data_IF_067121792052
#
_entry.id   IF_067121792052
#
_cell.length_a   1.000
_cell.length_b   1.000
_cell.length_c   1.000
_cell.angle_alpha   90.00
_cell.angle_beta   90.00
_cell.angle_gamma   90.00
#
_symmetry.space_group_name_H-M   'P 1'
#
loop_
_entity.id
_entity.type
_entity.pdbx_description
1 polymer ?
#
# COMPACT_ATOMS: atom_id res chain seq x y z
N UNK A 1 -10.37 16.96 15.61
CA UNK A 1 -9.35 15.85 15.70
C UNK A 1 -8.86 15.59 17.29
N UNK A 2 -8.65 16.18 18.13
CA UNK A 2 -8.17 15.52 19.70
C UNK A 2 -9.22 15.10 20.39
N UNK A 3 -11.00 15.38 19.92
CA UNK A 3 -11.76 14.89 20.92
C UNK A 3 -12.12 13.59 20.60
N UNK A 4 -12.04 12.72 19.42
CA UNK A 4 -12.31 11.39 19.09
C UNK A 4 -11.55 10.06 19.57
N UNK A 5 -10.44 10.35 19.71
CA UNK A 5 -9.49 8.67 20.29
C UNK A 5 -9.62 8.35 20.83
N UNK A 6 -10.30 8.43 22.84
CA UNK A 6 -10.14 7.76 23.32
C UNK A 6 -11.87 6.98 23.59
N UNK A 7 -12.42 6.75 22.82
CA UNK A 7 -13.22 6.05 22.44
C UNK A 7 -13.20 4.95 21.55
N UNK A 8 -11.99 5.22 20.72
CA UNK A 8 -12.26 4.58 19.44
C UNK A 8 -10.63 3.22 19.37
N UNK A 9 -11.58 1.51 19.40
CA UNK A 9 -10.05 1.19 19.54
C UNK A 9 -9.08 1.15 18.73
N UNK A 10 -7.70 0.59 19.56
CA UNK A 10 -6.99 0.69 18.35
C UNK A 10 -6.88 -0.03 16.95
N UNK A 11 -7.77 -1.25 17.16
CA UNK A 11 -7.89 -1.54 15.71
C UNK A 11 -8.66 -1.29 14.82
N UNK A 12 -9.67 0.16 15.78
CA UNK A 12 -10.43 0.61 14.34
C UNK A 12 -9.94 1.92 13.70
N UNK A 13 -8.46 2.15 13.82
CA UNK A 13 -7.48 3.33 13.39
C UNK A 13 -6.54 3.12 12.97
N UNK A 14 -5.50 2.15 13.94
CA UNK A 14 -4.35 1.55 13.45
C UNK A 14 -4.16 0.26 12.56
N UNK A 15 -3.65 0.97 11.56
CA UNK A 15 -3.39 0.07 9.96
C UNK A 15 -2.88 -1.70 10.76
N UNK A 16 -1.81 -1.61 11.74
CA UNK A 16 -0.83 -2.53 11.83
C UNK A 16 -2.22 -3.42 12.51
N UNK A 17 -2.87 -3.24 13.71
CA UNK A 17 -3.47 -3.53 14.61
C UNK A 17 -5.19 -3.97 14.03
N UNK A 18 -5.42 -3.89 12.57
CA UNK A 18 -6.73 -4.13 12.14
C UNK A 18 -6.70 -5.59 11.82
N UNK A 19 -7.81 -6.34 12.03
CA UNK A 19 -8.04 -7.52 10.93
C UNK A 19 -8.41 -7.39 9.17
N UNK A 20 -8.61 -6.14 8.83
CA UNK A 20 -9.01 -5.94 7.56
C UNK A 20 -7.83 -5.07 7.44
N UNK A 21 -7.50 -5.40 5.48
CA UNK A 21 -6.38 -4.67 4.80
C UNK A 21 -7.23 -3.79 4.66
N UNK A 22 -6.43 -2.60 5.19
CA UNK A 22 -6.12 -1.25 4.75
C UNK A 22 -4.69 -0.88 4.12
N UNK A 23 -5.13 -0.70 2.74
CA UNK A 23 -4.29 -0.83 1.38
C UNK A 23 -3.61 1.01 1.91
N UNK A 24 -3.24 0.90 3.01
CA UNK A 24 -2.60 2.59 3.30
C UNK A 24 -3.70 3.94 2.74
N UNK A 25 -4.87 3.52 2.94
CA UNK A 25 -6.41 4.53 2.82
C UNK A 25 -6.43 4.70 4.60
N UNK A 26 -5.57 5.70 4.78
CA UNK A 26 -5.85 6.49 6.57
C UNK A 26 -6.75 8.11 6.07
N UNK A 27 -6.48 8.24 5.01
CA UNK A 27 -7.12 9.51 5.03
C UNK A 27 -8.30 9.75 4.01
N UNK A 28 -9.35 10.62 4.52
CA UNK A 28 -10.38 10.88 3.52
C UNK A 28 -10.61 11.32 2.10
N UNK A 29 -9.43 11.47 1.57
CA UNK A 29 -8.85 12.22 0.53
C UNK A 29 -9.23 11.95 -0.61
N UNK A 30 -9.70 10.52 -0.59
CA UNK A 30 -10.16 9.58 -2.12
C UNK A 30 -11.83 9.96 -2.37
N UNK A 31 -12.45 9.97 -0.81
CA UNK A 31 -13.73 10.68 -0.71
C UNK A 31 -14.09 11.91 -0.81
N UNK A 32 -12.91 12.77 -0.56
CA UNK A 32 -13.28 14.04 -0.57
C UNK A 32 -13.31 14.44 -2.09
N UNK A 33 -11.98 13.90 -3.04
CA UNK A 33 -11.79 14.42 -4.40
C UNK A 33 -12.92 13.69 -4.95
N UNK A 34 -13.49 12.32 -4.67
CA UNK A 34 -14.63 12.16 -5.47
C UNK A 34 -15.95 13.09 -5.01
N UNK A 35 -16.24 13.60 -3.48
CA UNK A 35 -17.40 14.25 -3.41
C UNK A 35 -17.11 15.48 -4.27
N UNK A 36 -15.62 15.71 -3.98
CA UNK A 36 -15.87 17.22 -5.02
C UNK A 36 -16.19 16.82 -6.76
N UNK A 37 -15.61 15.69 -6.98
CA UNK A 37 -15.75 15.41 -8.52
C UNK A 37 -17.69 15.33 -8.75
N UNK A 38 -18.10 14.99 -7.80
CA UNK A 38 -19.96 14.60 -7.71
C UNK A 38 -20.44 15.87 -7.25
N UNK A 39 -19.68 16.81 -6.69
CA UNK A 39 -20.46 17.88 -6.30
C UNK A 39 -21.80 18.81 -7.00
N UNK A 40 -21.16 19.28 -8.71
CA UNK A 40 -22.89 19.76 -9.52
C UNK A 40 -23.28 17.85 -9.69
N UNK A 41 -23.19 16.81 -10.03
CA UNK A 41 -23.72 15.61 -10.77
C UNK A 41 -24.92 15.10 -9.32
N UNK A 42 -24.11 15.14 -8.17
CA UNK A 42 -25.04 14.75 -7.16
C UNK A 42 -26.78 15.36 -7.02
N UNK A 43 -27.21 16.65 -7.43
CA UNK A 43 -28.27 16.87 -7.83
C UNK A 43 -29.25 16.43 -8.67
N UNK A 44 -28.51 15.65 -9.74
CA UNK A 44 -29.31 14.78 -10.90
C UNK A 44 -30.53 13.73 -10.09
N UNK A 45 -31.14 13.49 -11.01
CA UNK A 45 -31.58 12.45 -11.00
C UNK A 45 -30.56 11.05 -10.55
N UNK A 46 -31.15 10.16 -10.06
CA UNK A 46 -30.62 8.79 -9.56
C UNK A 46 -29.65 7.83 -10.74
N UNK A 47 -30.54 7.87 -11.94
CA UNK A 47 -29.90 7.32 -13.24
C UNK A 47 -28.97 8.14 -13.68
N UNK A 48 -28.79 9.20 -13.68
CA UNK A 48 -28.02 10.18 -14.41
C UNK A 48 -26.88 10.80 -13.78
N UNK A 49 -26.94 10.15 -11.92
CA UNK A 49 -25.59 10.27 -11.27
C UNK A 49 -25.06 8.65 -11.22
N UNK A 50 -25.79 7.86 -11.79
CA UNK A 50 -25.06 6.62 -11.87
C UNK A 50 -24.41 6.07 -12.67
N UNK A 51 -24.88 6.70 -14.14
CA UNK A 51 -24.44 6.64 -15.34
C UNK A 51 -23.12 8.12 -15.60
N UNK A 52 -23.01 8.67 -14.74
CA UNK A 52 -21.90 9.73 -14.85
C UNK A 52 -21.12 8.94 -13.99
N UNK A 53 -20.90 8.40 -12.67
CA UNK A 53 -20.03 7.71 -12.00
C UNK A 53 -19.92 6.19 -12.85
N UNK A 54 -20.38 5.61 -13.44
CA UNK A 54 -19.90 5.02 -14.63
C UNK A 54 -19.00 4.94 -15.65
N UNK A 55 -19.15 6.23 -16.30
CA UNK A 55 -18.37 7.01 -17.43
C UNK A 55 -17.04 7.53 -17.02
N UNK A 56 -17.26 8.02 -15.58
CA UNK A 56 -16.02 8.52 -15.17
C UNK A 56 -14.84 7.24 -14.14
N UNK A 57 -15.52 6.10 -13.80
CA UNK A 57 -14.77 4.69 -13.40
C UNK A 57 -13.79 4.01 -14.95
N UNK A 58 -15.16 4.19 -15.84
CA UNK A 58 -14.69 3.59 -17.49
C UNK A 58 -13.45 4.36 -17.70
N UNK A 59 -13.55 5.76 -18.15
CA UNK A 59 -12.44 6.19 -18.56
C UNK A 59 -11.54 6.50 -17.38
N UNK A 60 -11.26 6.30 -16.29
CA UNK A 60 -10.40 6.24 -15.86
C UNK A 60 -9.51 4.57 -15.46
N UNK A 61 -10.03 3.71 -15.92
CA UNK A 61 -9.93 2.22 -16.16
C UNK A 61 -9.30 2.37 -17.72
N UNK A 62 -9.81 3.21 -18.48
CA UNK A 62 -9.13 3.00 -20.26
C UNK A 62 -7.78 3.62 -19.81
N UNK A 63 -7.52 4.63 -19.30
CA UNK A 63 -6.39 5.44 -18.68
C UNK A 63 -5.38 4.87 -18.55
N UNK A 64 -5.83 3.90 -17.37
CA UNK A 64 -5.02 2.66 -16.57
C UNK A 64 -4.16 1.86 -17.43
N UNK A 65 -5.12 1.35 -18.02
CA UNK A 65 -5.13 0.30 -18.97
C UNK A 65 -4.15 0.93 -20.52
N UNK A 66 -4.36 1.55 -20.77
CA UNK A 66 -3.33 2.46 -21.95
C UNK A 66 -1.98 2.93 -21.49
N UNK A 67 -1.91 2.99 -19.97
CA UNK A 67 -0.57 3.38 -19.39
C UNK A 67 -0.13 2.01 -18.62
N UNK A 68 -0.82 0.98 -18.83
CA UNK A 68 -0.19 -0.50 -18.89
C UNK A 68 0.51 -1.30 -19.83
N UNK A 69 -0.66 -0.63 -21.09
CA UNK A 69 0.18 -1.39 -22.37
C UNK A 69 1.49 -0.93 -22.99
N UNK A 70 2.10 -1.70 -23.21
CA UNK A 70 3.78 -1.66 -23.65
C UNK A 70 4.76 -1.63 -22.43
N UNK A 71 3.93 -1.92 -21.01
CA UNK A 71 5.27 -2.36 -20.06
C UNK A 71 5.13 -3.83 -19.90
N UNK A 72 6.21 -3.78 -20.24
CA UNK A 72 6.90 -5.39 -19.59
C UNK A 72 7.83 -5.37 -18.61
N UNK A 73 6.45 -5.46 -17.68
CA UNK A 73 7.47 -5.33 -15.95
C UNK A 73 6.05 -6.06 -15.23
N UNK A 74 5.62 -6.99 -14.13
CA UNK A 74 4.55 -7.14 -13.48
C UNK A 74 3.97 -6.47 -12.43
N UNK A 75 4.87 -5.03 -11.86
CA UNK A 75 4.15 -4.25 -11.21
C UNK A 75 3.97 -3.06 -11.79
N UNK A 76 2.93 -2.26 -11.29
CA UNK A 76 2.38 -1.14 -11.84
C UNK A 76 3.80 -0.09 -11.69
N UNK A 77 3.95 0.92 -12.22
CA UNK A 77 4.93 1.90 -11.94
C UNK A 77 4.95 2.60 -11.19
N UNK A 78 3.56 2.80 -10.09
CA UNK A 78 3.62 3.69 -8.66
C UNK A 78 4.30 2.34 -7.71
N UNK A 79 4.18 1.34 -8.28
CA UNK A 79 4.97 0.43 -7.33
C UNK A 79 6.41 0.02 -7.15
N UNK A 80 6.61 0.25 -8.53
CA UNK A 80 8.05 0.32 -8.43
C UNK A 80 8.41 1.54 -8.11
N UNK A 81 8.38 2.65 -8.43
CA UNK A 81 8.85 3.72 -7.87
C UNK A 81 8.61 3.91 -6.15
N UNK A 82 8.08 2.78 -5.72
CA UNK A 82 7.85 2.40 -4.32
C UNK A 82 9.43 1.73 -3.84
N UNK A 83 9.37 0.70 -4.82
CA UNK A 83 10.16 -0.59 -4.28
C UNK A 83 11.64 -0.21 -4.98
N UNK A 84 11.52 0.14 -6.17
CA UNK A 84 13.27 0.41 -6.96
C UNK A 84 14.22 1.19 -5.62
N UNK A 85 13.86 2.31 -4.89
CA UNK A 85 14.82 2.99 -3.51
C UNK A 85 15.26 1.86 -2.26
N UNK A 86 13.73 0.79 -2.37
CA UNK A 86 14.42 0.13 -0.82
C UNK A 86 15.14 -0.72 -1.51
N UNK A 87 15.07 -1.59 -2.90
CA UNK A 87 16.09 -2.47 -3.35
C UNK A 87 17.99 -1.74 -3.28
N UNK A 88 17.81 -0.86 -3.66
CA UNK A 88 18.69 0.03 -3.96
C UNK A 88 19.67 0.22 -2.62
N UNK A 89 18.56 0.55 -1.89
CA UNK A 89 19.54 1.09 0.12
C UNK A 89 19.54 -0.55 0.67
N UNK A 90 18.61 -1.33 0.12
CA UNK A 90 18.74 -2.71 0.72
C UNK A 90 20.11 -3.13 0.19
N UNK A 91 20.86 -3.00 -0.73
CA UNK A 91 22.31 -3.90 -1.30
C UNK A 91 23.27 -3.40 -0.32
N UNK A 92 23.15 -2.81 0.44
CA UNK A 92 24.13 -1.87 1.25
C UNK A 92 24.08 -2.49 2.81
N UNK A 93 22.86 -3.26 3.49
CA UNK A 93 22.22 -3.39 4.70
C UNK A 93 23.08 -4.75 4.66
N UNK A 94 23.15 -5.13 6.13
CA UNK A 94 24.31 -6.70 5.98
C UNK A 94 22.79 -7.50 6.53
N UNK A 95 23.15 -8.88 6.02
CA UNK A 95 22.12 -10.24 6.44
C UNK A 95 22.75 -11.49 6.89
N UNK A 96 22.16 -12.06 7.48
CA UNK A 96 22.29 -12.87 7.89
C UNK A 96 21.23 -14.12 7.31
N UNK A 97 21.29 -15.59 6.72
CA UNK A 97 20.48 -16.14 6.75
C UNK A 97 20.58 -17.45 8.20
N UNK A 98 19.27 -17.84 8.72
CA UNK A 98 18.96 -18.40 9.20
C UNK A 98 18.34 -19.46 9.18
N UNK A 99 18.05 -20.07 8.04
CA UNK A 99 17.20 -21.07 7.46
C UNK A 99 16.37 -20.86 6.33
N UNK A 100 16.04 -21.69 6.07
CA UNK A 100 14.77 -22.10 4.73
C UNK A 100 13.87 -20.28 4.55
N UNK A 101 13.96 -19.75 3.76
CA UNK A 101 13.61 -18.17 3.68
C UNK A 101 13.59 -17.44 4.64
N UNK A 102 14.27 -17.32 5.85
CA UNK A 102 14.55 -16.81 7.14
C UNK A 102 15.94 -15.98 7.31
N UNK A 103 15.55 -14.78 7.58
CA UNK A 103 17.12 -13.77 7.07
C UNK A 103 16.77 -12.90 8.75
N UNK A 104 17.83 -12.55 9.20
CA UNK A 104 18.37 -11.32 9.91
C UNK A 104 18.96 -10.35 9.22
N UNK A 105 18.21 -9.10 9.08
CA UNK A 105 19.11 -8.07 8.22
C UNK A 105 19.14 -7.42 9.78
N UNK A 106 20.07 -6.44 9.63
CA UNK A 106 21.05 -5.37 10.57
C UNK A 106 21.16 -4.22 9.66
N UNK A 107 19.95 -3.20 9.97
CA UNK A 107 19.63 -1.96 10.22
C UNK A 107 20.38 -1.02 11.09
N UNK A 108 21.78 -0.26 10.73
CA UNK A 108 22.66 0.55 11.89
C UNK A 108 22.85 -0.55 12.68
N UNK A 109 22.12 -0.23 14.31
CA UNK A 109 21.98 -1.12 15.35
C UNK A 109 21.18 -2.24 15.64
N UNK A 110 20.05 -2.00 14.88
CA UNK A 110 19.01 -3.02 15.39
C UNK A 110 18.68 -4.08 14.00
N UNK A 111 18.17 -5.06 14.61
CA UNK A 111 18.73 -6.29 14.18
C UNK A 111 16.63 -6.39 13.78
N UNK A 112 16.66 -6.95 12.58
CA UNK A 112 14.98 -7.40 11.95
C UNK A 112 15.51 -8.89 11.63
N UNK A 113 14.10 -9.37 12.33
CA UNK A 113 14.13 -11.17 11.65
C UNK A 113 13.24 -11.00 10.48
N UNK A 114 13.23 -11.16 9.21
CA UNK A 114 12.22 -10.96 8.08
C UNK A 114 12.05 -12.88 7.47
N UNK A 115 11.07 -13.47 7.74
CA UNK A 115 10.51 -14.42 7.16
C UNK A 115 9.78 -14.00 5.57
N UNK A 116 10.71 -14.83 4.33
CA UNK A 116 9.73 -14.21 2.86
C UNK A 116 8.77 -15.27 2.85
N UNK A 117 8.86 -16.69 3.42
CA UNK A 117 8.00 -17.65 2.79
C UNK A 117 6.45 -16.93 4.03
N UNK A 118 6.31 -16.78 5.05
CA UNK A 118 5.21 -16.08 5.71
C UNK A 118 4.85 -14.73 5.28
N UNK A 119 6.13 -13.84 4.78
CA UNK A 119 6.01 -12.39 4.28
C UNK A 119 5.72 -11.70 5.48
N UNK A 120 6.50 -11.98 6.95
CA UNK A 120 6.67 -11.27 7.92
C UNK A 120 7.71 -10.55 8.14
N UNK A 121 8.27 -9.38 8.91
CA UNK A 121 8.94 -8.92 9.22
C UNK A 121 8.94 -8.00 10.53
N UNK A 122 9.74 -8.06 11.63
CA UNK A 122 9.58 -7.08 12.71
C UNK A 122 9.28 -5.82 12.61
N UNK A 123 9.25 -5.53 11.89
CA UNK A 123 9.26 -3.89 11.75
C UNK A 123 7.84 -3.81 11.38
N UNK A 124 6.59 -5.36 10.89
CA UNK A 124 5.30 -5.28 10.10
C UNK A 124 4.94 -4.51 9.25
N UNK A 125 5.67 -3.40 8.77
CA UNK A 125 5.63 -3.36 7.14
C UNK A 125 5.19 -4.12 6.25
N UNK A 126 6.02 -5.20 6.03
CA UNK A 126 5.27 -6.08 5.00
C UNK A 126 4.46 -6.84 5.06
N UNK A 127 3.84 -7.17 6.53
CA UNK A 127 2.76 -7.55 6.92
C UNK A 127 1.25 -6.94 6.51
N UNK A 128 1.63 -5.34 6.78
CA UNK A 128 0.48 -4.46 6.85
C UNK A 128 0.23 -3.84 5.69
N UNK A 129 1.21 -3.99 4.42
CA UNK A 129 1.44 -2.98 3.34
C UNK A 129 1.01 -3.87 2.33
N UNK A 130 1.25 -5.35 2.23
CA UNK A 130 1.89 -6.56 1.57
C UNK A 130 3.07 -6.12 0.78
N UNK A 131 3.66 -5.19 1.15
CA UNK A 131 4.41 -5.19 -0.06
C UNK A 131 6.15 -5.42 0.59
N UNK A 132 7.10 -5.59 0.00
CA UNK A 132 8.29 -5.94 0.62
C UNK A 132 8.92 -4.22 1.33
N UNK A 133 9.18 -4.70 3.09
CA UNK A 133 9.75 -3.57 3.80
C UNK A 133 11.15 -3.23 3.07
N UNK A 134 12.04 -2.40 3.77
CA UNK A 134 13.47 -2.20 3.36
C UNK A 134 14.00 -3.73 3.48
N UNK A 135 14.00 -4.16 5.02
CA UNK A 135 13.95 -5.76 5.66
C UNK A 135 13.85 -6.43 4.66
N UNK A 136 12.68 -6.68 3.61
CA UNK A 136 12.04 -7.89 2.96
C UNK A 136 12.93 -7.78 1.75
N UNK A 137 12.99 -6.31 1.37
CA UNK A 137 13.69 -6.18 0.17
C UNK A 137 14.95 -6.68 -0.11
N UNK A 138 16.08 -6.39 0.94
CA UNK A 138 17.35 -6.83 1.30
C UNK A 138 17.54 -8.11 1.55
N UNK A 139 16.20 -8.90 1.95
CA UNK A 139 16.02 -10.63 1.77
C UNK A 139 15.66 -11.41 0.85
N UNK A 140 15.16 -10.61 0.14
CA UNK A 140 14.52 -11.19 -1.48
C UNK A 140 15.69 -10.81 -2.80
N UNK A 141 16.95 -10.29 -2.76
CA UNK A 141 17.43 -10.15 -3.65
C UNK A 141 18.35 -11.48 -3.02
#
# INVERSE_FOLDING_TARGET
FKKLTNEILVNAWARCFTPVRRYGFMTSNSCESLNNKLRRVRMLPVCSLLEYVRATIEKWFIVRRASAEGRNHPLTQWTQLRLDPLFEKGRTISITTLGMQRYRVMEETRSYMVDLQARTCDCRVFETDLLPCLHASTAIR
#
